data_IF_733094976396
#
_entry.id   IF_733094976396
#
_cell.length_a   1.000
_cell.length_b   1.000
_cell.length_c   1.000
_cell.angle_alpha   90.00
_cell.angle_beta   90.00
_cell.angle_gamma   90.00
#
_symmetry.space_group_name_H-M   'P 1'
#
loop_
_entity.id
_entity.type
_entity.pdbx_description
1 polymer ?
#
# COMPACT_ATOMS: atom_id res chain seq x y z
N UNK A 1 -4.45 -23.61 -10.69
CA UNK A 1 -3.98 -24.44 -9.27
C UNK A 1 -4.70 -23.23 -7.91
N UNK A 2 -5.45 -23.19 -7.51
CA UNK A 2 -6.01 -22.52 -6.62
C UNK A 2 -4.58 -22.05 -5.10
N UNK A 3 -3.64 -23.42 -4.95
CA UNK A 3 -2.98 -23.39 -4.12
C UNK A 3 -1.56 -22.49 -4.26
N UNK A 4 -1.73 -22.40 -5.91
CA UNK A 4 0.40 -21.90 -6.34
C UNK A 4 -0.48 -20.28 -6.08
N UNK A 5 -1.33 -20.02 -6.48
CA UNK A 5 -2.04 -18.59 -6.31
C UNK A 5 -2.07 -17.64 -4.83
N UNK A 6 -2.60 -18.51 -4.03
CA UNK A 6 -2.51 -18.86 -2.43
C UNK A 6 -1.29 -18.19 -1.88
N UNK A 7 -0.23 -19.24 -2.02
CA UNK A 7 1.17 -19.45 -1.70
C UNK A 7 1.77 -17.87 -2.18
N UNK A 8 1.38 -17.35 -3.74
CA UNK A 8 1.79 -16.50 -4.17
C UNK A 8 1.46 -15.24 -3.47
N UNK A 9 -0.27 -15.36 -2.99
CA UNK A 9 -0.53 -13.81 -2.60
C UNK A 9 0.35 -13.90 -0.65
N UNK A 10 0.61 -14.51 -0.42
CA UNK A 10 0.94 -14.98 0.94
C UNK A 10 2.32 -14.60 1.31
N UNK A 11 3.67 -14.67 0.19
CA UNK A 11 4.48 -14.27 -0.45
C UNK A 11 4.60 -12.61 0.02
N UNK A 12 3.23 -12.27 -1.06
CA UNK A 12 3.44 -11.12 -1.60
C UNK A 12 2.69 -10.32 -0.43
N UNK A 13 1.99 -10.78 0.96
CA UNK A 13 1.83 -9.97 1.88
C UNK A 13 3.03 -9.85 3.11
N UNK A 14 3.41 -11.24 2.82
CA UNK A 14 4.65 -11.16 4.21
C UNK A 14 5.67 -9.80 3.69
N UNK A 15 5.95 -9.90 2.31
CA UNK A 15 6.81 -9.42 1.62
C UNK A 15 6.85 -7.64 2.00
N UNK A 16 5.60 -7.26 1.76
CA UNK A 16 4.78 -6.03 1.94
C UNK A 16 4.70 -5.36 3.54
N UNK A 17 4.39 -6.15 4.50
CA UNK A 17 4.18 -6.41 5.58
C UNK A 17 5.17 -5.84 6.03
N UNK A 18 6.45 -6.88 5.75
CA UNK A 18 7.77 -6.14 6.09
C UNK A 18 8.99 -5.45 5.87
N UNK A 19 8.76 -4.78 4.52
CA UNK A 19 9.47 -3.96 3.59
C UNK A 19 8.88 -2.45 4.42
N UNK A 20 7.67 -2.72 5.00
CA UNK A 20 6.75 -1.06 5.32
C UNK A 20 7.35 -1.28 6.53
N UNK A 21 7.37 -2.26 7.72
CA UNK A 21 7.72 -2.51 8.93
C UNK A 21 9.51 -2.01 9.08
N UNK A 22 10.53 -2.67 8.13
CA UNK A 22 11.98 -2.08 8.23
C UNK A 22 12.35 -0.92 7.74
N UNK A 23 11.25 -0.29 6.91
CA UNK A 23 11.43 1.18 6.41
C UNK A 23 10.86 2.34 7.48
N UNK A 24 9.90 1.56 8.42
CA UNK A 24 9.79 2.79 9.56
C UNK A 24 10.74 2.66 10.73
N UNK A 25 12.11 2.65 10.63
CA UNK A 25 13.10 2.97 11.46
C UNK A 25 13.90 4.75 11.90
N UNK A 26 12.96 5.43 11.08
CA UNK A 26 13.69 7.18 10.63
C UNK A 26 12.51 7.57 10.52
N UNK A 27 12.68 8.84 10.88
CA UNK A 27 11.86 10.45 10.76
C UNK A 27 11.00 10.41 9.31
N UNK A 28 9.66 10.12 9.20
CA UNK A 28 8.61 9.96 7.80
C UNK A 28 9.14 9.31 6.89
N UNK A 29 10.16 8.43 6.70
CA UNK A 29 10.60 7.23 6.18
C UNK A 29 10.13 6.29 5.78
N UNK A 30 8.88 5.39 6.62
CA UNK A 30 8.07 4.81 5.84
C UNK A 30 6.33 5.49 5.69
N UNK A 31 6.22 6.66 6.20
CA UNK A 31 4.80 7.82 6.56
C UNK A 31 4.50 8.01 4.47
N UNK A 32 5.87 9.10 3.92
CA UNK A 32 5.54 9.03 2.57
C UNK A 32 5.55 8.06 2.01
N UNK A 33 6.36 7.04 1.62
CA UNK A 33 6.64 6.18 0.70
C UNK A 33 5.16 5.86 0.80
N UNK A 34 4.31 5.11 2.10
CA UNK A 34 2.90 4.43 2.19
C UNK A 34 1.73 5.64 1.42
N UNK A 35 2.13 6.41 1.98
CA UNK A 35 0.73 7.64 0.83
C UNK A 35 1.41 7.41 -0.60
N UNK A 36 2.36 7.89 -0.72
CA UNK A 36 2.59 7.17 -2.21
C UNK A 36 2.20 6.38 -3.37
N UNK A 37 1.76 4.72 -2.42
CA UNK A 37 1.75 3.57 -2.88
C UNK A 37 0.31 3.49 -2.32
N UNK A 38 -0.56 4.13 -1.31
CA UNK A 38 -1.35 4.18 -1.46
C UNK A 38 -3.11 5.10 -2.35
N UNK A 39 -1.67 6.19 -2.66
CA UNK A 39 -2.11 7.04 -3.21
C UNK A 39 -2.71 6.46 -5.01
N UNK A 40 -1.48 5.94 -5.16
CA UNK A 40 -1.24 5.19 -6.61
C UNK A 40 -2.41 4.13 -6.68
N UNK A 41 -2.44 2.82 -5.64
CA UNK A 41 -3.27 1.87 -5.35
C UNK A 41 -4.67 2.00 -5.44
N UNK A 42 -5.16 3.34 -4.28
CA UNK A 42 -6.51 3.75 -4.67
C UNK A 42 -7.36 4.10 -5.80
N UNK A 43 -6.19 4.55 -7.03
CA UNK A 43 -6.18 5.05 -8.33
C UNK A 43 -6.98 3.77 -9.08
N UNK A 44 -6.09 2.44 -9.19
CA UNK A 44 -6.14 1.05 -9.52
C UNK A 44 -7.36 0.50 -9.21
N UNK A 45 -8.06 0.59 -7.83
CA UNK A 45 -8.84 0.23 -7.11
C UNK A 45 -10.10 0.37 -7.05
N UNK A 46 -10.25 1.39 -7.46
CA UNK A 46 -11.47 2.73 -7.79
C UNK A 46 -11.71 2.57 -9.50
N UNK A 47 -10.30 2.14 -10.02
CA UNK A 47 -10.71 1.28 -12.02
C UNK A 47 -11.33 0.18 -11.92
N UNK A 48 -10.84 -0.64 -11.08
CA UNK A 48 -11.49 -2.29 -10.87
C UNK A 48 -12.70 -1.83 -10.33
N UNK A 49 -13.06 -1.26 -9.32
CA UNK A 49 -14.17 -0.92 -9.03
C UNK A 49 -15.75 -0.52 -10.03
N UNK A 50 -15.29 0.34 -10.63
CA UNK A 50 -16.07 1.49 -11.93
C UNK A 50 -16.58 0.42 -12.96
N UNK A 51 -17.34 -0.10 -13.41
CA UNK A 51 -17.95 -0.58 -14.80
C UNK A 51 -17.57 0.23 -15.70
N UNK A 52 -17.30 1.39 -15.86
CA UNK A 52 -17.39 1.89 -16.79
C UNK A 52 -15.84 2.42 -17.39
N UNK A 53 -15.27 2.23 -16.03
CA UNK A 53 -13.62 2.72 -16.26
C UNK A 53 -13.02 1.07 -16.70
N UNK A 54 -13.31 -0.06 -16.03
CA UNK A 54 -12.88 -1.12 -16.44
C UNK A 54 -13.12 -1.95 -17.65
N UNK A 55 -14.11 -1.53 -18.10
CA UNK A 55 -14.57 -1.83 -19.48
C UNK A 55 -13.65 -1.17 -20.60
N UNK A 56 -13.75 -0.27 -20.11
CA UNK A 56 -12.89 0.87 -20.98
C UNK A 56 -11.28 0.15 -21.20
N UNK A 57 -11.11 -0.08 -20.09
CA UNK A 57 -9.29 -0.05 -20.30
C UNK A 57 -9.17 -1.79 -20.05
N UNK A 58 -10.04 -2.21 -20.56
CA UNK A 58 -10.11 -3.69 -20.33
C UNK A 58 -9.41 -4.09 -19.03
N UNK A 59 -9.98 -3.51 -18.04
CA UNK A 59 -9.31 -4.06 -16.76
C UNK A 59 -10.32 -4.98 -15.81
N UNK A 60 -9.69 -6.11 -15.17
CA UNK A 60 -9.99 -7.10 -14.29
C UNK A 60 -11.34 -5.97 -13.50
N UNK A 61 -12.45 -6.18 -13.52
CA UNK A 61 -13.91 -6.25 -12.87
C UNK A 61 -14.26 -6.66 -11.29
N UNK A 62 -13.21 -6.29 -10.37
CA UNK A 62 -14.16 -6.63 -8.88
C UNK A 62 -14.99 -5.91 -8.39
N UNK A 63 -16.17 -6.44 -8.24
CA UNK A 63 -17.35 -5.95 -7.65
C UNK A 63 -17.02 -5.60 -6.04
N UNK A 64 -17.44 -4.14 -5.86
CA UNK A 64 -17.44 -3.29 -4.77
C UNK A 64 -15.81 -2.96 -4.39
N UNK A 65 -14.98 -3.38 -4.74
CA UNK A 65 -13.46 -2.99 -4.95
C UNK A 65 -13.53 -1.13 -4.81
N UNK A 66 -14.68 -0.65 -5.33
CA UNK A 66 -14.49 1.15 -5.37
C UNK A 66 -14.78 1.54 -3.80
N UNK A 67 -15.45 0.67 -2.61
CA UNK A 67 -15.73 1.07 -1.56
C UNK A 67 -13.70 0.91 -0.28
N UNK A 68 -13.21 0.16 -1.19
CA UNK A 68 -11.75 0.41 -0.83
C UNK A 68 -11.14 1.88 -1.09
N UNK A 69 -11.34 2.44 -1.97
CA UNK A 69 -11.04 3.60 -2.25
C UNK A 69 -11.71 4.82 -1.10
N UNK A 70 -12.98 4.68 -0.89
CA UNK A 70 -12.83 5.48 0.73
C UNK A 70 -12.26 5.18 1.55
N UNK A 71 -11.79 4.27 1.99
CA UNK A 71 -11.22 3.04 3.05
C UNK A 71 -9.60 4.25 2.71
N UNK A 72 -8.63 3.98 1.77
CA UNK A 72 -7.48 4.29 1.26
C UNK A 72 -7.76 5.95 1.30
N UNK A 73 -8.17 6.27 0.86
CA UNK A 73 -8.62 8.03 1.48
C UNK A 73 -8.33 8.87 2.03
N UNK A 74 -9.04 7.95 3.18
CA UNK A 74 -9.20 7.88 4.85
C UNK A 74 -8.50 7.52 5.21
N UNK A 75 -7.77 7.06 5.28
CA UNK A 75 -6.26 6.37 5.82
C UNK A 75 -5.03 7.82 5.52
N UNK A 76 -5.09 7.96 4.24
CA UNK A 76 -3.99 8.79 3.58
C UNK A 76 -4.68 9.82 4.08
N UNK A 77 -5.69 10.11 4.51
CA UNK A 77 -5.68 11.58 4.97
C UNK A 77 -5.21 11.52 6.37
N UNK A 78 -5.58 10.72 7.40
CA UNK A 78 -4.80 10.12 8.91
C UNK A 78 -3.20 9.92 8.19
N UNK A 79 -2.70 9.38 7.60
CA UNK A 79 -1.03 9.46 7.85
C UNK A 79 -0.92 10.65 7.27
N UNK A 80 -1.31 11.64 6.67
CA UNK A 80 -0.65 13.05 6.71
C UNK A 80 -0.59 14.18 7.85
N UNK A 81 -1.90 13.91 8.58
CA UNK A 81 -1.49 14.26 10.01
C UNK A 81 -0.91 13.38 10.78
N UNK A 82 -0.30 12.38 10.60
CA UNK A 82 0.94 11.51 11.64
C UNK A 82 1.99 12.21 11.24
N UNK A 83 1.86 12.11 9.73
CA UNK A 83 3.27 13.10 8.74
C UNK A 83 3.73 14.51 10.18
N UNK A 84 2.64 15.05 9.65
CA UNK A 84 3.04 16.43 10.70
C UNK A 84 4.32 16.05 11.66
N UNK A 85 3.57 14.86 12.42
CA UNK A 85 4.21 14.73 14.09
C UNK A 85 5.70 13.73 13.79
N UNK A 86 5.41 12.83 12.46
CA UNK A 86 6.44 12.63 12.22
C UNK A 86 7.31 12.75 11.08
N UNK A 87 7.43 13.77 10.67
CA UNK A 87 8.39 14.53 10.11
C UNK A 87 9.57 15.32 10.77
N UNK A 88 10.87 15.05 10.36
CA UNK A 88 12.04 15.24 10.95
C UNK A 88 12.01 16.61 11.55
N UNK A 89 12.43 16.80 13.06
CA UNK A 89 12.70 15.87 14.24
C UNK A 89 11.08 15.63 14.72
N UNK A 90 11.16 13.91 14.45
CA UNK A 90 9.83 13.25 14.64
C UNK A 90 9.47 13.26 16.23
N UNK A 91 8.62 13.83 16.50
CA UNK A 91 7.91 13.20 17.42
C UNK A 91 7.31 12.57 18.27
N UNK A 92 6.50 11.72 17.52
CA UNK A 92 5.79 10.23 17.29
C UNK A 92 6.43 9.28 16.24
N UNK A 93 6.49 8.25 16.87
CA UNK A 93 6.84 7.03 15.78
C UNK A 93 5.42 5.94 15.33
N UNK A 94 5.40 5.65 14.55
CA UNK A 94 4.24 4.80 14.47
C UNK A 94 4.01 3.17 14.69
N UNK A 95 5.68 2.67 15.29
CA UNK A 95 5.54 1.09 15.86
C UNK A 95 5.30 0.06 14.87
N UNK A 96 5.72 -1.10 15.00
CA UNK A 96 5.11 -2.29 14.33
C UNK A 96 3.78 -2.83 14.19
N UNK A 97 2.88 -2.41 15.54
CA UNK A 97 1.80 -2.51 14.99
C UNK A 97 1.12 -1.40 13.82
N UNK A 98 1.10 -0.30 13.76
CA UNK A 98 0.91 0.77 12.08
C UNK A 98 1.32 0.05 11.23
N UNK A 99 2.93 -0.03 11.02
CA UNK A 99 3.63 -0.36 10.25
C UNK A 99 2.99 -1.74 9.50
N UNK A 100 2.98 -2.65 9.92
CA UNK A 100 2.68 -4.00 9.94
C UNK A 100 1.26 -3.82 9.27
N UNK A 101 0.60 -2.97 9.69
CA UNK A 101 -1.17 -3.00 9.53
C UNK A 101 -1.00 -2.07 7.73
N UNK A 102 -0.25 -1.04 8.12
CA UNK A 102 -0.32 -0.38 6.53
C UNK A 102 0.48 -1.40 5.64
N UNK A 103 1.04 -1.80 5.65
CA UNK A 103 1.98 -3.20 4.96
C UNK A 103 0.84 -3.85 4.37
N UNK A 104 0.29 -4.22 5.06
CA UNK A 104 -1.03 -5.53 4.94
C UNK A 104 -1.92 -4.86 4.17
N UNK A 105 -2.69 -3.56 4.43
CA UNK A 105 -3.21 -2.69 3.81
C UNK A 105 -3.35 -2.61 2.45
N UNK A 106 -1.76 -2.44 1.99
CA UNK A 106 -1.09 -1.81 0.87
C UNK A 106 -1.10 -3.50 -0.34
N UNK A 107 -0.81 -4.58 0.55
CA UNK A 107 -0.91 -5.81 0.09
C UNK A 107 -2.47 -6.22 -0.35
N UNK A 108 -3.23 -5.89 0.64
CA UNK A 108 -4.56 -6.31 -0.05
C UNK A 108 -5.02 -5.46 -1.15
N UNK A 109 -4.71 -4.21 -1.29
CA UNK A 109 -5.16 -3.32 -2.28
C UNK A 109 -4.72 -3.57 -3.60
N UNK A 110 -3.38 -4.26 -3.12
CA UNK A 110 -2.50 -4.71 -4.46
C UNK A 110 -3.52 -6.06 -5.22
N UNK A 111 -3.85 -6.61 -4.37
CA UNK A 111 -4.42 -7.94 -4.35
C UNK A 111 -5.05 -7.80 -5.12
N UNK A 112 -6.03 -7.18 -4.56
CA UNK A 112 -7.62 -6.61 -5.09
C UNK A 112 -7.66 -6.03 -6.37
N UNK A 113 -6.81 -4.98 -6.48
CA UNK A 113 -6.28 -4.69 -7.78
C UNK A 113 -6.28 -5.30 -9.18
N UNK A 114 -5.59 -6.33 -8.80
CA UNK A 114 -5.06 -7.69 -9.92
C UNK A 114 -3.39 -6.52 -10.37
N UNK A 115 -2.61 -5.78 -8.79
CA UNK A 115 -1.33 -5.18 -9.41
C UNK A 115 -0.28 -5.87 -8.56
N UNK A 116 -0.37 -6.95 -8.11
CA UNK A 116 0.43 -7.57 -7.05
C UNK A 116 1.83 -7.02 -7.76
N UNK A 117 2.37 -6.95 -9.07
CA UNK A 117 3.80 -7.00 -9.74
C UNK A 117 3.84 -5.03 -9.42
N UNK A 118 2.93 -4.23 -9.47
CA UNK A 118 3.33 -3.32 -9.14
C UNK A 118 3.85 -3.02 -7.43
N UNK A 119 3.95 -3.75 -6.67
CA UNK A 119 4.40 -4.02 -5.29
C UNK A 119 5.85 -3.85 -5.83
N UNK A 120 6.30 -4.52 -6.78
CA UNK A 120 8.14 -5.11 -6.76
C UNK A 120 8.81 -3.52 -7.02
N UNK A 121 7.69 -2.98 -7.51
CA UNK A 121 8.28 -1.09 -7.68
C UNK A 121 8.24 -0.57 -6.74
N UNK A 122 7.03 -0.46 -5.93
CA UNK A 122 6.86 0.08 -4.83
C UNK A 122 7.61 -0.27 -3.69
N UNK A 123 7.69 -2.02 -3.26
CA UNK A 123 8.34 -2.04 -2.66
C UNK A 123 10.27 -1.61 -2.72
N UNK A 124 10.90 -2.00 -4.21
CA UNK A 124 11.71 -1.24 -4.62
C UNK A 124 12.19 -0.16 -3.51
N UNK A 125 11.02 1.23 -3.76
CA UNK A 125 11.41 2.20 -3.41
C UNK A 125 11.33 2.51 -1.80
N UNK A 126 10.87 1.03 -1.14
CA UNK A 126 10.97 1.02 0.55
C UNK A 126 12.32 0.92 0.21
N UNK A 127 12.83 0.26 0.09
CA UNK A 127 14.09 -0.99 -0.06
C UNK A 127 15.43 0.27 -0.34
N UNK A 128 14.94 1.19 -2.25
CA UNK A 128 15.87 1.93 -1.83
C UNK A 128 16.08 3.22 -0.73
N UNK A 129 14.87 3.62 -0.41
CA UNK A 129 15.04 4.50 0.78
C UNK A 129 15.98 3.87 2.23
N UNK A 130 15.70 2.85 2.47
CA UNK A 130 16.60 2.39 3.23
C UNK A 130 18.30 2.36 3.16
N UNK A 131 18.52 2.14 1.70
CA UNK A 131 19.99 1.99 1.49
C UNK A 131 20.70 3.41 1.30
N UNK A 132 19.35 4.39 0.84
CA UNK A 132 19.92 6.01 0.54
C UNK A 132 20.64 6.41 1.92
N UNK A 133 20.11 5.95 3.16
CA UNK A 133 20.30 6.25 4.34
C UNK A 133 22.02 5.93 5.02
#
# INVERSE_FOLDING_TARGET
MPWVTTFFWVLVFLATTNAVNITDGLDGLATVPSICALFSLSIFVYIAGNYELSSYLLWPRVVDAGELFIVSVALIGALFGFLWYNAHPAQVFMGDSGSLAIGGFIAYMAIVSNNEFLLLLIGSVFVLSLIHI
#
